data_IF_909643766555
#
_entry.id   IF_909643766555
#
_cell.length_a   1.000
_cell.length_b   1.000
_cell.length_c   1.000
_cell.angle_alpha   90.00
_cell.angle_beta   90.00
_cell.angle_gamma   90.00
#
_symmetry.space_group_name_H-M   'P 1'
#
loop_
_entity.id
_entity.type
_entity.pdbx_description
1 polymer ?
#
# COMPACT_ATOMS: atom_id res chain seq x y z
N UNK A 1 -0.90 12.75 15.16
CA UNK A 1 0.60 12.32 15.04
C UNK A 1 0.13 12.56 13.14
N UNK A 2 1.21 13.01 12.03
CA UNK A 2 0.78 12.86 11.21
C UNK A 2 1.25 11.52 10.41
N UNK A 3 0.61 11.28 8.98
CA UNK A 3 0.41 10.26 8.60
C UNK A 3 0.80 10.64 6.48
N UNK A 4 1.62 10.35 5.84
CA UNK A 4 1.98 10.82 5.01
C UNK A 4 1.15 9.72 3.57
N UNK A 5 0.60 10.02 2.59
CA UNK A 5 0.66 9.04 1.28
C UNK A 5 1.59 9.67 0.41
N UNK A 6 2.32 8.81 -0.38
CA UNK A 6 3.10 9.49 -1.34
C UNK A 6 2.21 9.20 -2.97
N UNK A 7 2.18 10.03 -3.58
CA UNK A 7 2.22 9.76 -5.03
C UNK A 7 3.28 9.67 -6.22
N UNK A 8 3.79 8.95 -6.94
CA UNK A 8 4.47 8.77 -8.08
C UNK A 8 4.39 8.96 -9.11
N UNK A 9 5.20 9.02 -10.07
CA UNK A 9 4.85 8.50 -11.51
C UNK A 9 5.84 7.57 -12.03
N UNK A 10 6.42 6.71 -11.35
CA UNK A 10 7.15 5.73 -11.34
C UNK A 10 7.70 5.22 -12.71
N UNK A 11 9.09 5.37 -13.45
CA UNK A 11 9.23 4.87 -14.95
C UNK A 11 10.36 3.52 -14.40
N UNK A 12 10.82 2.72 -15.52
CA UNK A 12 11.78 1.84 -15.98
C UNK A 12 12.69 1.73 -15.01
N UNK A 13 13.44 3.25 -15.02
CA UNK A 13 14.83 3.10 -14.16
C UNK A 13 14.85 3.58 -12.52
N UNK A 14 15.18 2.52 -11.53
CA UNK A 14 15.39 2.41 -10.46
C UNK A 14 15.97 3.37 -9.92
N UNK A 15 16.71 3.65 -10.37
CA UNK A 15 17.46 5.00 -9.72
C UNK A 15 16.75 5.98 -9.85
N UNK A 16 16.17 6.31 -10.99
CA UNK A 16 15.45 7.32 -10.94
C UNK A 16 13.96 7.66 -9.98
N UNK A 17 13.48 6.46 -10.12
CA UNK A 17 12.47 6.21 -8.95
C UNK A 17 12.36 6.32 -7.51
N UNK A 18 13.62 5.74 -7.21
CA UNK A 18 14.50 6.04 -5.34
C UNK A 18 14.87 7.45 -5.53
N UNK A 19 14.68 8.38 -6.10
CA UNK A 19 15.48 9.78 -6.06
C UNK A 19 14.18 10.23 -6.21
N UNK A 20 13.72 10.18 -6.83
CA UNK A 20 12.02 10.79 -6.45
C UNK A 20 11.42 10.88 -5.31
N UNK A 21 11.04 9.19 -4.89
CA UNK A 21 10.90 9.09 -3.62
C UNK A 21 11.17 9.78 -2.47
N UNK A 22 12.48 9.31 -2.97
CA UNK A 22 13.17 9.89 -1.78
C UNK A 22 12.90 11.63 -1.26
N UNK A 23 13.16 12.08 -2.44
CA UNK A 23 12.51 13.88 -2.31
C UNK A 23 11.29 14.01 -1.68
N UNK A 24 10.39 12.97 -2.00
CA UNK A 24 8.87 13.13 -1.55
C UNK A 24 8.58 12.52 -0.02
N UNK A 25 9.89 11.15 0.08
CA UNK A 25 9.73 11.17 1.69
C UNK A 25 10.74 12.35 2.44
N UNK A 26 11.30 13.04 2.29
CA UNK A 26 11.91 13.90 2.80
C UNK A 26 11.02 15.40 3.16
N UNK A 27 9.93 15.39 1.91
CA UNK A 27 8.43 16.43 2.15
C UNK A 27 7.87 15.95 3.32
N UNK A 28 7.35 14.61 2.81
CA UNK A 28 6.86 14.11 4.08
C UNK A 28 7.24 13.83 5.33
N UNK A 29 8.76 14.21 5.71
CA UNK A 29 9.07 13.90 7.37
C UNK A 29 9.61 14.99 7.30
N UNK A 30 9.61 15.99 6.53
CA UNK A 30 9.94 17.75 6.96
C UNK A 30 8.61 18.52 7.36
N UNK A 31 6.94 17.83 7.00
CA UNK A 31 5.84 18.11 7.52
C UNK A 31 5.38 17.20 8.72
N UNK A 32 6.41 16.57 9.22
CA UNK A 32 6.67 16.26 10.61
C UNK A 32 5.76 14.61 10.43
N UNK A 33 5.55 14.08 9.26
CA UNK A 33 5.24 12.67 9.24
C UNK A 33 5.98 11.36 10.01
N UNK A 34 5.07 10.49 10.52
CA UNK A 34 5.94 9.06 11.07
C UNK A 34 5.89 7.81 10.89
N UNK A 35 5.01 8.11 9.82
CA UNK A 35 4.35 7.10 8.76
C UNK A 35 3.93 7.53 7.20
N UNK A 36 4.91 6.78 6.04
CA UNK A 36 4.71 7.20 4.91
C UNK A 36 4.16 6.16 4.05
N UNK A 37 3.21 5.84 3.21
CA UNK A 37 3.12 4.75 2.46
C UNK A 37 3.50 5.41 1.08
N UNK A 38 4.59 4.36 0.02
CA UNK A 38 4.49 4.73 -1.04
C UNK A 38 3.98 3.69 -2.13
N UNK A 39 3.53 3.83 -3.48
CA UNK A 39 2.30 3.78 -4.54
C UNK A 39 3.30 2.41 -5.05
N UNK A 40 2.48 1.35 -5.28
CA UNK A 40 2.51 0.37 -5.95
C UNK A 40 3.56 0.56 -6.69
N UNK A 41 4.57 -0.74 -7.04
CA UNK A 41 5.62 -0.54 -8.35
C UNK A 41 6.51 0.39 -8.19
N UNK A 42 6.82 1.20 -6.76
CA UNK A 42 7.48 2.51 -6.71
C UNK A 42 8.61 2.46 -7.31
N UNK A 43 9.53 1.28 -7.10
CA UNK A 43 10.82 1.52 -7.76
C UNK A 43 11.12 0.99 -8.77
N UNK A 44 10.00 0.40 -9.55
CA UNK A 44 10.19 -0.27 -11.14
C UNK A 44 8.88 -0.72 -11.62
N UNK A 45 8.78 0.29 -12.52
CA UNK A 45 7.23 0.59 -13.42
C UNK A 45 7.29 -0.16 -14.79
N UNK A 46 6.77 -0.82 -15.11
CA UNK A 46 6.83 -1.29 -16.54
C UNK A 46 7.72 -2.09 -17.26
N UNK A 47 8.89 -2.67 -16.16
CA UNK A 47 9.53 -3.68 -16.34
C UNK A 47 9.16 -4.57 -16.70
N UNK A 48 9.68 -5.54 -17.83
CA UNK A 48 9.49 -7.75 -17.83
C UNK A 48 10.33 -8.36 -17.32
N UNK A 49 11.51 -7.64 -16.40
CA UNK A 49 12.49 -8.24 -15.62
C UNK A 49 12.31 -8.33 -13.84
N UNK A 50 11.26 -7.91 -13.94
CA UNK A 50 10.90 -7.97 -12.28
C UNK A 50 11.33 -9.73 -11.40
N UNK A 51 11.42 -10.57 -11.60
CA UNK A 51 11.64 -12.12 -11.15
C UNK A 51 13.29 -11.46 -10.75
N UNK A 52 13.99 -10.90 -12.11
CA UNK A 52 15.46 -10.60 -11.79
C UNK A 52 15.57 -9.93 -10.56
N UNK A 53 15.06 -8.51 -10.33
CA UNK A 53 15.13 -7.63 -9.80
C UNK A 53 15.19 -8.30 -8.26
N UNK A 54 14.04 -9.01 -7.83
CA UNK A 54 13.85 -9.32 -6.75
C UNK A 54 14.85 -10.44 -6.54
N UNK A 55 15.52 -11.34 -6.94
CA UNK A 55 16.05 -12.02 -6.42
C UNK A 55 17.78 -11.19 -6.29
N UNK A 56 17.65 -10.41 -7.18
CA UNK A 56 19.00 -9.13 -7.04
C UNK A 56 19.00 -8.72 -5.47
N UNK A 57 17.40 -8.44 -4.78
CA UNK A 57 16.90 -7.67 -3.73
C UNK A 57 17.68 -8.59 -2.56
N UNK A 58 16.91 -9.91 -2.91
CA UNK A 58 16.91 -11.00 -2.05
C UNK A 58 18.22 -11.69 -1.66
N UNK A 59 19.00 -11.54 -2.25
CA UNK A 59 20.66 -11.76 -2.59
C UNK A 59 21.18 -10.76 -1.91
N UNK A 60 20.77 -9.58 -1.43
CA UNK A 60 21.64 -8.44 -0.91
C UNK A 60 22.28 -8.11 -1.57
N UNK A 61 22.02 -7.75 -3.64
CA UNK A 61 23.07 -7.80 -4.17
C UNK A 61 22.12 -6.24 -5.05
N UNK A 62 21.01 -6.30 -4.85
CA UNK A 62 19.89 -5.29 -5.55
C UNK A 62 20.07 -3.54 -4.53
N UNK A 63 19.45 -2.41 -5.18
CA UNK A 63 19.88 -1.50 -4.27
C UNK A 63 18.71 -0.83 -3.38
N UNK A 64 17.61 -1.73 -3.70
CA UNK A 64 16.43 -1.07 -3.46
C UNK A 64 15.88 -1.16 -1.50
N UNK A 65 16.43 -2.72 -1.37
CA UNK A 65 15.93 -2.71 -0.18
C UNK A 65 17.29 -2.15 0.72
N UNK A 66 18.61 -1.99 0.56
CA UNK A 66 19.65 -0.97 0.91
C UNK A 66 19.10 0.15 1.32
N UNK A 67 18.36 0.69 -0.03
CA UNK A 67 18.07 2.17 -0.07
C UNK A 67 17.10 2.55 1.44
N UNK A 68 15.74 1.80 0.75
CA UNK A 68 14.90 1.62 1.83
C UNK A 68 14.82 1.57 3.61
N UNK A 69 16.19 0.86 4.20
CA UNK A 69 16.67 0.85 5.09
C UNK A 69 17.48 2.28 5.56
N UNK A 70 18.11 2.74 4.73
CA UNK A 70 18.63 4.04 5.25
C UNK A 70 17.66 4.97 4.91
N UNK A 71 16.72 5.12 3.94
CA UNK A 71 15.95 6.06 4.37
C UNK A 71 15.10 6.49 4.89
N UNK A 72 14.48 5.14 5.56
CA UNK A 72 14.01 5.25 6.90
C UNK A 72 14.47 5.66 8.10
N UNK A 73 15.83 5.59 8.20
CA UNK A 73 16.93 6.03 9.74
C UNK A 73 17.19 7.35 8.83
N UNK A 74 17.64 7.58 7.92
CA UNK A 74 17.91 9.32 7.89
C UNK A 74 16.77 10.10 7.71
N UNK A 75 15.52 9.68 7.75
CA UNK A 75 14.36 10.43 7.99
C UNK A 75 13.60 9.90 9.38
N UNK A 76 14.02 9.46 10.07
CA UNK A 76 13.16 8.77 11.37
C UNK A 76 11.80 8.43 11.17
N UNK A 77 12.04 7.76 9.83
CA UNK A 77 10.21 7.35 9.24
C UNK A 77 10.03 6.19 8.86
N UNK A 78 8.66 5.49 9.62
CA UNK A 78 8.02 4.44 9.30
C UNK A 78 7.68 4.79 7.91
N UNK A 79 8.39 3.55 7.08
CA UNK A 79 7.96 3.39 5.16
C UNK A 79 6.68 1.77 5.22
N UNK A 80 5.96 2.28 4.37
CA UNK A 80 5.26 0.76 3.64
C UNK A 80 6.00 1.00 2.66
N UNK A 81 6.24 0.48 2.09
CA UNK A 81 7.15 0.51 0.57
C UNK A 81 6.32 -0.30 -0.59
N UNK A 82 5.46 0.39 -0.33
CA UNK A 82 4.64 0.25 -2.07
C UNK A 82 4.43 -1.28 -2.40
N UNK A 83 5.54 -1.44 -3.76
CA UNK A 83 5.47 -3.17 -4.00
C UNK A 83 6.80 -2.89 -4.18
N UNK A 84 7.45 -4.65 -3.99
CA UNK A 84 8.65 -5.33 -4.62
C UNK A 84 8.35 -6.52 -4.85
N UNK A 85 8.96 -6.67 -6.35
CA UNK A 85 8.72 -8.45 -6.81
C UNK A 85 9.43 -9.53 -6.08
N UNK A 86 9.55 -9.42 -4.86
CA UNK A 86 10.12 -10.31 -3.96
C UNK A 86 10.03 -12.32 -3.75
N UNK A 87 11.30 -12.55 -4.05
CA UNK A 87 10.48 -14.40 -3.78
C UNK A 87 10.07 -14.80 -2.51
N UNK A 88 9.64 -15.65 -2.26
CA UNK A 88 9.05 -15.92 -0.67
C UNK A 88 10.66 -16.02 0.03
N UNK A 89 10.32 -15.94 1.24
CA UNK A 89 10.79 -15.59 2.63
C UNK A 89 12.30 -17.08 2.45
N UNK A 90 11.26 -18.05 2.63
CA UNK A 90 11.62 -19.69 2.23
C UNK A 90 12.14 -19.96 1.10
N UNK A 91 11.52 -19.38 -0.35
CA UNK A 91 12.13 -20.19 -1.62
C UNK A 91 12.51 -19.00 -2.53
N UNK A 92 13.67 -19.28 -2.10
CA UNK A 92 14.08 -17.64 -3.09
C UNK A 92 14.43 -17.65 -4.69
N UNK A 93 13.90 -18.89 -5.25
CA UNK A 93 14.23 -19.40 -6.36
C UNK A 93 12.50 -19.69 -6.86
N UNK A 94 11.40 -19.34 -5.85
CA UNK A 94 10.29 -19.04 -6.37
C UNK A 94 9.86 -18.08 -6.83
N UNK A 95 8.33 -18.91 -7.48
CA UNK A 95 8.05 -17.38 -8.11
C UNK A 95 7.59 -16.10 -7.44
N UNK A 96 8.16 -14.95 -7.37
CA UNK A 96 7.93 -13.65 -7.02
C UNK A 96 6.61 -13.13 -6.49
N UNK A 97 6.22 -12.31 -5.18
CA UNK A 97 5.18 -12.14 -4.87
C UNK A 97 5.56 -10.51 -4.93
N UNK A 98 4.30 -9.96 -5.10
CA UNK A 98 4.02 -8.31 -5.19
C UNK A 98 3.66 -8.34 -3.47
N UNK A 99 5.24 -7.95 -3.02
CA UNK A 99 5.22 -7.52 -1.77
C UNK A 99 5.32 -6.19 -1.27
N UNK A 100 4.91 -5.96 -0.03
CA UNK A 100 4.89 -4.54 0.55
C UNK A 100 5.48 -5.01 1.69
N UNK A 101 6.52 -4.22 2.03
CA UNK A 101 7.14 -4.18 3.54
C UNK A 101 6.94 -3.05 4.32
N UNK A 102 7.17 -3.32 5.62
CA UNK A 102 6.75 -2.08 6.29
C UNK A 102 8.48 -2.04 6.81
N UNK A 103 8.95 -0.70 6.74
CA UNK A 103 10.12 -0.65 7.52
C UNK A 103 10.38 0.35 8.37
N UNK A 104 10.62 -0.05 9.82
CA UNK A 104 10.70 0.80 10.74
C UNK A 104 11.65 1.89 10.77
N UNK A 105 11.79 3.23 11.76
CA UNK A 105 12.72 4.42 11.84
C UNK A 105 14.24 3.46 11.97
N UNK A 106 14.27 2.35 12.47
CA UNK A 106 15.80 1.95 12.67
C UNK A 106 15.86 1.39 11.51
N UNK A 107 15.28 0.96 10.48
CA UNK A 107 15.65 0.90 8.76
C UNK A 107 15.84 -0.87 9.08
N UNK A 108 14.84 -1.68 10.20
CA UNK A 108 14.46 -2.96 9.99
C UNK A 108 13.33 -3.23 9.36
N UNK A 109 12.58 -4.60 9.02
CA UNK A 109 11.93 -4.86 8.36
C UNK A 109 10.91 -5.95 9.68
N UNK A 110 10.06 -4.37 9.91
CA UNK A 110 8.62 -4.97 10.90
C UNK A 110 7.45 -5.76 10.46
N UNK A 111 7.86 -5.53 9.28
CA UNK A 111 6.63 -6.55 8.41
C UNK A 111 6.73 -7.12 7.27
N UNK A 112 6.33 -7.83 6.29
CA UNK A 112 5.98 -8.20 5.31
C UNK A 112 4.45 -8.56 4.64
N UNK A 113 3.66 -7.85 3.61
CA UNK A 113 2.46 -8.48 3.03
C UNK A 113 2.91 -8.86 1.75
N UNK A 114 2.97 -10.12 1.48
CA UNK A 114 1.96 -10.81 0.27
C UNK A 114 0.92 -10.43 -0.57
N UNK A 115 0.55 -9.60 -1.28
CA UNK A 115 -0.73 -8.92 -2.41
C UNK A 115 -1.52 -10.62 -2.56
N UNK A 116 -2.68 -10.46 -1.44
CA UNK A 116 -3.74 -11.79 -1.61
C UNK A 116 -4.01 -12.11 -2.91
N UNK A 117 -4.91 -11.44 -3.91
CA UNK A 117 -5.58 -10.85 -4.73
C UNK A 117 -4.83 -9.96 -6.02
N UNK A 118 -4.79 -10.89 -6.81
CA UNK A 118 -3.72 -10.64 -8.77
C UNK A 118 -4.83 -10.17 -9.22
N UNK A 119 -4.30 -9.25 -9.91
CA UNK A 119 -4.90 -8.38 -10.85
C UNK A 119 -5.35 -9.33 -12.32
N UNK A 120 -6.12 -10.18 -12.49
CA UNK A 120 -6.38 -10.81 -13.83
C UNK A 120 -7.46 -10.47 -14.14
N UNK A 121 -7.31 -9.79 -15.27
CA UNK A 121 -8.96 -8.65 -15.72
C UNK A 121 -8.41 -8.68 -16.94
N UNK A 122 -9.76 -8.47 -17.94
CA UNK A 122 -9.60 -7.69 -19.18
C UNK A 122 -10.48 -6.15 -19.25
N UNK A 123 -9.44 -5.26 -19.43
CA UNK A 123 -9.69 -3.72 -19.43
C UNK A 123 -10.22 -2.85 -20.41
N UNK A 124 -11.10 -2.16 -20.86
CA UNK A 124 -11.33 -1.72 -22.04
C UNK A 124 -10.31 -0.21 -21.55
N UNK A 125 -9.10 -0.27 -21.68
CA UNK A 125 -8.23 0.62 -22.25
C UNK A 125 -6.53 0.40 -23.00
N UNK A 126 -5.56 1.01 -23.33
CA UNK A 126 -5.07 0.74 -24.56
C UNK A 126 -4.24 -0.54 -24.35
N UNK A 127 -4.07 -1.18 -23.34
CA UNK A 127 -3.07 -2.66 -22.66
C UNK A 127 -4.68 -3.87 -22.73
N UNK A 128 -6.09 -3.32 -22.22
CA UNK A 128 -6.78 -4.38 -22.75
C UNK A 128 -6.87 -5.73 -21.84
N UNK A 129 -5.49 -6.28 -21.98
CA UNK A 129 -5.32 -7.16 -21.03
C UNK A 129 -4.24 -7.83 -19.69
N UNK A 130 -4.62 -7.78 -18.89
CA UNK A 130 -3.48 -7.74 -17.85
C UNK A 130 -3.75 -9.36 -16.64
N UNK A 131 -3.00 -10.03 -16.94
CA UNK A 131 -2.44 -11.29 -15.62
C UNK A 131 -1.50 -11.08 -15.34
N UNK A 132 -1.78 -10.69 -14.03
CA UNK A 132 -0.61 -10.21 -13.16
C UNK A 132 -0.23 -11.38 -12.64
N UNK A 133 -0.80 -12.92 -12.19
CA UNK A 133 -0.85 -14.14 -12.47
C UNK A 133 0.43 -14.86 -12.89
N UNK A 134 1.03 -14.45 -14.48
CA UNK A 134 1.68 -14.76 -15.10
C UNK A 134 3.03 -14.46 -14.98
N UNK A 135 3.41 -13.42 -13.95
CA UNK A 135 4.75 -13.12 -13.36
C UNK A 135 4.86 -13.44 -11.91
N UNK A 136 3.51 -13.28 -11.01
CA UNK A 136 3.26 -13.13 -9.86
C UNK A 136 2.50 -14.63 -8.89
N UNK A 137 3.14 -15.21 -7.60
CA UNK A 137 1.66 -15.87 -7.18
C UNK A 137 1.50 -15.11 -5.74
N UNK A 138 0.01 -15.27 -5.71
CA UNK A 138 -0.58 -14.72 -4.88
C UNK A 138 0.26 -15.11 -3.00
N UNK A 139 0.12 -14.20 -2.02
CA UNK A 139 0.16 -14.36 -0.24
C UNK A 139 -0.95 -14.96 -0.50
N UNK A 140 -0.79 -15.59 1.04
CA UNK A 140 -2.35 -16.33 1.88
C UNK A 140 -2.41 -15.62 3.42
N UNK A 141 -1.57 -14.41 3.52
CA UNK A 141 -1.89 -14.17 5.05
C UNK A 141 -2.33 -12.65 5.28
N UNK A 142 -3.17 -12.56 6.27
CA UNK A 142 -3.70 -11.37 6.29
C UNK A 142 -2.93 -10.34 7.54
N UNK A 143 -1.86 -9.11 7.33
CA UNK A 143 -0.94 -8.90 8.14
C UNK A 143 -1.34 -7.60 8.63
N UNK A 144 -1.15 -7.17 10.13
CA UNK A 144 -2.09 -6.36 11.18
C UNK A 144 -0.70 -5.94 12.15
N UNK A 145 -0.20 -4.95 12.09
CA UNK A 145 1.28 -4.44 13.04
C UNK A 145 0.85 -3.85 13.87
N UNK A 146 1.14 -3.50 14.77
CA UNK A 146 1.81 -2.15 15.56
C UNK A 146 2.82 -1.21 14.99
N UNK A 147 2.57 -0.12 15.14
CA UNK A 147 3.22 1.10 15.18
C UNK A 147 3.20 2.37 15.76
N UNK A 148 4.02 3.40 15.74
CA UNK A 148 3.59 4.54 16.54
C UNK A 148 2.40 5.18 16.29
N UNK A 149 1.95 4.92 15.12
CA UNK A 149 0.68 5.98 14.63
C UNK A 149 -0.45 5.27 15.07
N UNK A 150 -0.23 3.72 15.46
CA UNK A 150 -1.44 2.78 15.40
C UNK A 150 -1.35 0.78 14.76
N UNK A 151 -2.22 0.83 15.14
CA UNK A 151 -2.29 -0.52 14.45
C UNK A 151 -2.65 -0.52 13.15
N UNK A 152 -1.34 -0.99 12.12
CA UNK A 152 -1.74 -1.00 10.28
C UNK A 152 -2.32 -2.07 9.88
N UNK A 153 -2.82 -2.34 9.34
CA UNK A 153 -3.40 -3.30 8.32
C UNK A 153 -2.32 -3.12 7.02
N UNK A 154 -2.13 -3.67 6.45
CA UNK A 154 -1.73 -4.00 5.42
C UNK A 154 -2.73 -4.52 3.64
N UNK A 155 -2.27 -3.64 2.84
CA UNK A 155 -2.98 -4.05 1.51
C UNK A 155 -2.34 -3.79 0.18
N UNK A 156 -2.74 -4.39 -0.95
CA UNK A 156 -2.38 -3.85 -2.30
C UNK A 156 -3.18 -3.41 -3.39
N UNK A 157 -3.49 -2.73 -4.02
CA UNK A 157 -4.45 -2.33 -5.36
C UNK A 157 -5.56 -3.02 -5.62
N UNK A 158 -5.15 -4.51 -5.93
CA UNK A 158 -6.68 -4.82 -6.75
C UNK A 158 -7.02 -5.62 -5.20
N UNK A 159 -6.90 -5.45 -4.09
CA UNK A 159 -7.11 -6.24 -2.41
C UNK A 159 -8.41 -4.91 -2.13
N UNK A 160 -8.41 -3.96 -2.68
CA UNK A 160 -9.41 -2.71 -2.29
C UNK A 160 -10.87 -3.14 -2.76
N UNK A 161 -11.01 -4.51 -3.48
CA UNK A 161 -11.88 -4.85 -4.55
C UNK A 161 -12.82 -5.73 -3.39
N UNK A 162 -12.00 -6.41 -2.75
CA UNK A 162 -12.28 -7.46 -1.38
C UNK A 162 -12.46 -7.26 -0.37
N UNK A 163 -13.75 -6.98 -0.07
CA UNK A 163 -14.36 -6.34 1.34
C UNK A 163 -13.81 -7.20 2.97
N UNK A 164 -13.96 -8.98 2.25
CA UNK A 164 -13.43 -9.38 2.92
C UNK A 164 -12.59 -9.55 4.09
N UNK A 165 -10.86 -9.46 3.24
CA UNK A 165 -9.96 -8.84 3.73
C UNK A 165 -9.67 -7.67 4.34
N UNK A 166 -10.39 -6.58 4.63
CA UNK A 166 -10.96 -5.33 5.00
C UNK A 166 -11.66 -5.36 6.20
N UNK A 167 -12.50 -6.68 6.22
CA UNK A 167 -13.27 -6.68 7.82
C UNK A 167 -12.12 -7.60 8.22
N UNK A 168 -11.23 -8.71 7.92
CA UNK A 168 -10.70 -9.44 8.74
C UNK A 168 -9.24 -8.48 9.01
N UNK A 169 -8.78 -7.61 8.51
CA UNK A 169 -8.00 -6.61 8.88
C UNK A 169 -8.78 -5.89 10.43
N UNK A 170 -10.06 -5.19 10.40
CA UNK A 170 -10.58 -4.85 11.15
C UNK A 170 -10.71 -5.68 12.49
N UNK A 171 -10.82 -6.81 12.04
CA UNK A 171 -11.25 -7.90 13.19
C UNK A 171 -10.00 -7.91 14.06
N UNK A 172 -8.93 -7.70 13.53
CA UNK A 172 -7.73 -8.02 13.94
C UNK A 172 -6.94 -6.69 14.62
N UNK A 173 -7.73 -5.49 15.09
CA UNK A 173 -7.65 -4.50 15.34
C UNK A 173 -6.91 -3.53 14.79
N UNK A 174 -7.00 -3.45 13.46
CA UNK A 174 -6.38 -2.23 12.60
C UNK A 174 -7.27 -1.39 12.77
N UNK A 175 -6.38 -0.23 12.87
CA UNK A 175 -6.89 1.22 13.05
C UNK A 175 -6.25 2.76 11.82
N UNK A 176 -5.38 1.62 10.61
CA UNK A 176 -5.31 2.17 9.54
C UNK A 176 -5.06 1.21 8.57
N UNK A 177 -5.16 1.66 7.75
CA UNK A 177 -5.05 0.45 6.60
C UNK A 177 -4.60 1.47 4.96
N UNK A 178 -2.93 0.98 4.88
CA UNK A 178 -2.24 1.17 3.77
C UNK A 178 -2.61 1.00 2.26
N UNK A 179 -2.77 1.07 1.05
CA UNK A 179 -3.29 0.73 0.49
C UNK A 179 -2.29 1.53 -1.31
N UNK A 180 -1.00 1.21 -0.86
CA UNK A 180 -0.27 0.95 -2.33
C UNK A 180 -0.54 0.42 -3.54
N UNK A 181 -1.33 1.60 -4.57
CA UNK A 181 -1.47 1.20 -5.71
C UNK A 181 -1.18 1.50 -6.79
N UNK A 182 -1.65 0.80 -8.10
CA UNK A 182 -1.20 1.56 -9.67
C UNK A 182 -2.48 1.05 -10.33
N UNK A 183 -3.48 1.98 -9.81
CA UNK A 183 -5.56 1.64 -10.84
C UNK A 183 -5.17 2.11 -11.96
N UNK A 184 -5.19 1.49 -13.13
CA UNK A 184 -5.26 1.79 -14.32
C UNK A 184 -6.69 2.88 -14.24
N UNK A 185 -6.27 4.55 -15.03
CA UNK A 185 -7.10 5.08 -15.31
C UNK A 185 -8.60 5.01 -15.63
N UNK A 186 -8.95 4.01 -16.65
CA UNK A 186 -10.20 3.89 -16.89
C UNK A 186 -10.89 2.82 -15.58
N UNK A 187 -10.30 2.29 -14.76
CA UNK A 187 -10.61 1.16 -13.99
C UNK A 187 -11.02 2.67 -11.97
N UNK A 188 -9.84 3.11 -12.36
CA UNK A 188 -9.50 4.40 -11.43
C UNK A 188 -10.86 5.25 -10.76
N UNK A 189 -11.06 5.58 -12.59
CA UNK A 189 -12.02 6.73 -12.51
C UNK A 189 -13.60 6.52 -12.19
N UNK A 190 -14.08 5.19 -12.72
CA UNK A 190 -14.65 4.57 -11.85
C UNK A 190 -15.15 4.07 -10.38
N UNK A 191 -13.82 3.62 -9.95
CA UNK A 191 -14.00 3.00 -8.84
C UNK A 191 -13.24 3.32 -7.53
N UNK A 192 -12.44 3.99 -8.49
CA UNK A 192 -11.23 4.11 -6.93
C UNK A 192 -12.05 5.06 -5.55
N UNK A 193 -11.93 6.14 -5.71
CA UNK A 193 -12.57 6.97 -4.73
C UNK A 193 -13.94 6.34 -3.81
N UNK A 194 -15.06 5.78 -4.41
CA UNK A 194 -16.12 5.11 -3.95
C UNK A 194 -15.89 3.87 -2.92
N UNK A 195 -14.72 2.90 -3.61
CA UNK A 195 -14.05 2.03 -2.94
C UNK A 195 -13.43 2.32 -1.24
N UNK A 196 -12.22 3.37 -1.54
CA UNK A 196 -11.50 3.23 -0.96
C UNK A 196 -12.18 4.47 0.38
N UNK A 197 -13.04 5.16 0.05
CA UNK A 197 -14.16 5.50 1.18
C UNK A 197 -15.36 4.28 1.53
N UNK A 198 -15.57 3.88 0.70
CA UNK A 198 -16.41 2.65 1.30
C UNK A 198 -15.55 1.87 2.24
N UNK A 199 -14.19 1.60 2.17
CA UNK A 199 -13.16 0.64 3.06
C UNK A 199 -13.11 1.40 4.23
N UNK A 200 -12.97 2.93 4.33
CA UNK A 200 -12.84 3.76 5.27
C UNK A 200 -13.65 3.65 6.20
N UNK A 201 -15.05 3.73 5.85
CA UNK A 201 -16.22 3.77 6.37
C UNK A 201 -16.97 2.17 7.11
N UNK A 202 -16.40 1.07 6.02
CA UNK A 202 -17.28 0.14 6.81
C UNK A 202 -16.15 -0.36 7.86
N UNK A 203 -14.77 -0.21 7.61
CA UNK A 203 -13.66 -0.68 8.90
C UNK A 203 -13.55 0.33 9.99
N UNK A 204 -13.74 1.91 9.62
CA UNK A 204 -14.31 2.63 10.15
C UNK A 204 -12.04 2.98 11.04
N UNK A 205 -11.50 2.86 10.07
CA UNK A 205 -10.06 2.64 9.70
C UNK A 205 -9.85 4.54 8.72
N UNK A 206 -8.52 4.54 9.76
CA UNK A 206 -7.78 5.82 8.78
C UNK A 206 -7.65 4.89 7.66
N UNK A 207 -7.77 5.76 6.17
CA UNK A 207 -7.52 4.58 4.04
C UNK A 207 -6.07 5.57 4.08
N UNK A 208 -4.97 4.91 3.62
CA UNK A 208 -3.86 5.42 3.46
C UNK A 208 -3.49 4.91 1.72
N UNK A 209 -4.16 5.68 1.02
CA UNK A 209 -4.31 5.38 -0.25
C UNK A 209 -3.21 6.38 -1.13
N UNK A 210 -1.95 5.47 -1.49
CA UNK A 210 -1.16 5.88 -2.33
C UNK A 210 -1.00 4.91 -3.60
N UNK A 211 -0.79 6.15 -4.44
CA UNK A 211 -1.28 5.65 -5.96
C UNK A 211 -0.46 6.38 -7.06
N UNK A 212 -0.10 5.41 -7.95
CA UNK A 212 0.66 5.71 -8.86
C UNK A 212 -0.28 7.12 -9.99
N UNK A 213 0.06 8.16 -10.68
CA UNK A 213 -0.42 9.25 -10.99
C UNK A 213 -0.06 9.53 -12.04
N UNK A 214 -0.27 9.15 -12.96
CA UNK A 214 0.50 9.59 -14.91
C UNK A 214 0.64 8.52 -15.47
N UNK A 215 1.77 9.09 -16.86
CA UNK A 215 1.95 8.15 -17.61
C UNK A 215 3.33 7.08 -17.60
N UNK A 216 2.72 5.69 -17.58
CA UNK A 216 4.34 5.32 -17.64
C UNK A 216 5.01 4.26 -18.53
N UNK A 217 5.80 4.17 -18.55
CA UNK A 217 6.48 2.83 -19.38
C UNK A 217 5.60 2.25 -20.54
N UNK A 218 5.28 1.91 -21.88
CA UNK A 218 4.49 1.53 -22.50
C UNK A 218 3.04 2.56 -21.82
N UNK A 219 1.93 1.61 -23.05
CA UNK A 219 0.60 2.40 -22.86
C UNK A 219 -0.16 2.49 -21.94
N UNK A 220 0.68 2.89 -20.87
CA UNK A 220 -0.32 2.56 -19.44
C UNK A 220 -0.20 4.07 -18.74
N UNK A 221 -1.40 4.12 -18.35
CA UNK A 221 -2.05 5.04 -17.66
C UNK A 221 -2.47 4.54 -16.17
N UNK A 222 -2.07 5.28 -14.86
CA UNK A 222 -2.65 5.38 -14.26
C UNK A 222 -3.48 6.70 -13.36
N UNK A 223 -4.53 6.12 -12.60
CA UNK A 223 -5.68 7.28 -11.81
C UNK A 223 -5.08 8.23 -11.18
N UNK A 224 -4.03 7.77 -10.58
CA UNK A 224 -3.66 9.24 -9.40
C UNK A 224 -4.42 8.93 -7.97
N UNK A 225 -5.19 10.14 -7.74
CA UNK A 225 -5.74 10.75 -6.33
C UNK A 225 -5.52 9.95 -5.50
N UNK A 226 -4.51 9.83 -5.06
CA UNK A 226 -3.87 9.67 -3.98
C UNK A 226 -4.44 10.17 -2.99
N UNK A 227 -5.14 9.72 -1.55
CA UNK A 227 -5.49 10.72 -0.92
C UNK A 227 -5.59 9.81 0.88
N UNK A 228 -5.32 10.42 1.86
CA UNK A 228 -6.09 10.13 3.09
C UNK A 228 -7.52 10.08 3.67
N UNK A 229 -8.26 9.40 4.03
CA UNK A 229 -9.86 9.10 4.46
C UNK A 229 -9.71 8.97 5.62
N UNK A 230 -10.78 9.51 5.92
CA UNK A 230 -10.55 9.60 7.85
C UNK A 230 -12.13 8.45 8.00
N UNK A 231 -11.92 7.90 9.26
CA UNK A 231 -12.92 6.53 9.92
C UNK A 231 -14.31 7.11 9.35
N UNK A 232 -14.82 8.32 8.88
CA UNK A 232 -16.20 8.88 8.62
C UNK A 232 -16.78 8.81 7.41
N UNK A 233 -14.89 8.48 6.08
CA UNK A 233 -15.12 8.65 4.89
C UNK A 233 -15.05 9.87 4.18
N UNK A 234 -14.48 11.14 5.37
CA UNK A 234 -13.74 12.11 4.81
C UNK A 234 -12.85 12.18 4.28
N UNK A 235 -12.69 13.09 2.71
CA UNK A 235 -11.20 12.74 2.19
C UNK A 235 -10.72 14.16 3.08
N UNK A 236 -9.66 13.66 3.60
CA UNK A 236 -8.66 14.75 4.56
C UNK A 236 -7.78 15.47 3.83
N UNK A 237 -7.32 15.20 2.37
CA UNK A 237 -6.40 15.67 1.48
C UNK A 237 -6.28 14.50 0.16
N UNK A 238 -6.17 14.87 -0.94
CA UNK A 238 -6.57 14.23 -1.93
C UNK A 238 -5.29 15.13 -3.05
N UNK A 239 -4.53 14.45 -4.08
CA UNK A 239 -3.94 15.07 -5.21
C UNK A 239 -4.35 14.05 -6.30
N UNK A 240 -5.12 14.78 -7.49
CA UNK A 240 -5.19 14.58 -8.73
C UNK A 240 -4.24 13.38 -9.41
N UNK A 241 -3.34 14.13 -10.27
CA UNK A 241 -1.75 13.72 -10.88
C UNK A 241 -1.17 14.09 -10.25
N UNK A 242 0.50 13.63 -11.11
CA UNK A 242 1.41 13.59 -10.93
C UNK A 242 2.46 13.10 -9.49
N UNK A 243 3.57 14.31 -8.92
CA UNK A 243 4.07 14.16 -7.97
C UNK A 243 3.51 14.41 -6.69
N UNK A 244 3.51 13.99 -5.57
CA UNK A 244 3.10 14.40 -4.37
C UNK A 244 3.47 13.46 -3.24
N UNK A 245 3.62 14.78 -1.99
CA UNK A 245 3.61 14.02 -0.50
C UNK A 245 2.47 14.79 -0.26
N UNK A 246 1.69 13.74 0.15
CA UNK A 246 0.27 14.37 1.20
C UNK A 246 0.30 14.21 2.69
N UNK A 247 -0.16 14.86 3.04
CA UNK A 247 0.09 14.46 5.07
C UNK A 247 -1.50 14.78 5.19
N UNK A 248 -1.84 14.54 6.78
CA UNK A 248 -2.79 14.36 7.11
C UNK A 248 -2.58 14.14 8.78
N UNK A 249 -3.60 14.94 9.69
CA UNK A 249 -3.02 14.06 11.15
C UNK A 249 -4.13 13.21 11.67
N UNK A 250 -3.70 12.23 12.48
CA UNK A 250 -4.86 11.05 12.91
C UNK A 250 -5.42 11.48 13.89
N UNK A 251 -6.44 11.84 14.08
CA UNK A 251 -7.46 11.95 15.50
C UNK A 251 -7.87 10.92 15.95
N UNK A 252 -7.13 9.81 16.78
CA UNK A 252 -7.44 8.82 17.49
C UNK A 252 -8.19 8.97 18.08
N UNK A 253 -9.25 10.03 19.06
CA UNK A 253 -10.13 10.16 20.44
C UNK A 253 -11.28 10.17 19.18
N UNK A 254 -10.91 10.77 17.90
CA UNK A 254 -12.19 10.87 17.06
C UNK A 254 -12.67 9.61 16.65
N UNK A 255 -11.81 8.73 16.16
CA UNK A 255 -12.08 7.64 15.86
C UNK A 255 -12.41 6.65 16.79
N UNK A 256 -12.04 6.66 18.06
CA UNK A 256 -12.77 5.71 18.70
C UNK A 256 -14.53 6.38 18.90
N UNK A 257 -14.29 7.42 19.35
CA UNK A 257 -15.47 8.28 19.57
C UNK A 257 -16.35 8.03 18.48
N UNK A 258 -16.28 8.01 17.17
CA UNK A 258 -16.75 6.97 15.57
C UNK A 258 -17.15 5.74 16.32
N UNK A 259 -16.42 4.95 16.31
CA UNK A 259 -16.81 3.01 16.71
C UNK A 259 -17.18 3.01 17.64
N UNK A 260 -17.73 4.37 19.20
CA UNK A 260 -18.67 4.44 19.87
C UNK A 260 -19.91 4.39 19.92
N UNK A 261 -19.84 5.26 19.10
CA UNK A 261 -21.40 5.97 18.47
C UNK A 261 -21.96 5.05 17.58
N UNK A 262 -21.19 4.44 16.73
CA UNK A 262 -21.87 3.58 15.81
C UNK A 262 -21.05 1.97 15.41
N UNK A 263 -20.82 1.07 16.93
CA UNK A 263 -21.09 -0.09 16.93
C UNK A 263 -20.69 -0.94 15.66
N UNK A 264 -20.63 -0.54 14.40
CA UNK A 264 -20.97 -1.80 13.64
C UNK A 264 -20.10 -3.23 13.28
N UNK A 265 -18.91 -3.66 14.61
CA UNK A 265 -18.48 -4.60 14.42
C UNK A 265 -19.21 -5.45 15.55
N UNK A 266 -19.69 -4.68 16.16
CA UNK A 266 -20.46 -5.44 17.49
C UNK A 266 -21.97 -5.89 16.94
N UNK A 267 -22.08 -4.87 16.10
CA UNK A 267 -23.70 -5.87 15.18
C UNK A 267 -23.69 -6.41 13.77
N UNK A 268 -22.17 -6.94 13.56
CA UNK A 268 -22.28 -7.70 12.34
C UNK A 268 -22.95 -9.24 12.81
N UNK A 269 -23.62 -9.94 12.15
CA UNK A 269 -24.28 -11.52 12.44
C UNK A 269 -23.81 -12.14 11.05
N UNK A 270 -22.89 -12.09 10.22
CA UNK A 270 -22.03 -13.02 9.41
C UNK A 270 -20.65 -12.69 9.50
N UNK A 271 -20.01 -13.94 9.85
CA UNK A 271 -18.49 -14.09 10.19
C UNK A 271 -18.27 -14.55 9.16
N UNK A 272 -17.13 -14.77 8.06
CA UNK A 272 -16.32 -14.91 7.41
C UNK A 272 -15.41 -16.48 7.99
N UNK A 273 -16.26 -17.60 7.97
CA UNK A 273 -15.29 -18.81 8.38
C UNK A 273 -14.97 -19.48 7.30
N UNK A 274 -13.14 -19.13 7.49
CA UNK A 274 -12.37 -19.48 6.50
C UNK A 274 -11.43 -18.03 6.22
N UNK A 275 -11.08 -17.27 6.48
CA UNK A 275 -10.03 -16.37 6.65
C UNK A 275 -9.09 -16.76 7.10
N UNK A 276 -7.94 -16.81 6.49
CA UNK A 276 -6.84 -17.01 7.02
C UNK A 276 -6.71 -16.18 8.60
N UNK A 277 -6.04 -16.83 9.39
CA UNK A 277 -5.94 -16.03 10.74
C UNK A 277 -4.62 -14.83 10.60
N UNK A 278 -5.11 -13.83 11.03
CA UNK A 278 -4.25 -12.68 10.90
C UNK A 278 -3.49 -12.97 12.29
N UNK A 279 -2.20 -12.66 10.93
CA UNK A 279 -0.65 -12.05 11.76
C UNK A 279 -0.92 -10.84 12.43
N UNK A 280 -0.45 -10.73 13.60
CA UNK A 280 -0.57 -9.48 14.52
C UNK A 280 0.80 -9.98 14.67
N UNK A 281 1.59 -8.87 14.69
CA UNK A 281 3.11 -8.71 14.82
C UNK A 281 2.99 -7.55 15.75
N UNK A 282 3.61 -7.70 16.79
CA UNK A 282 3.76 -6.99 17.77
C UNK A 282 5.15 -6.75 18.32
#
# INVERSE_FOLDING_TARGET
>A
MNLAVIQMVSQAEVRANLAQARRLLERAAQGGARLAVLPENFAAMGRRDLAVIGRAEAMGEGPILPWLKQTARDLSLWIVAGTLPLPPDDDRDGKPRACSLLIDEQGERAARYDKLHLFDVDVADNRGRYRESDDFAHGEQVVVVDTPVGRLGLTVCYDLRFPELYGALREAGAELISVPAAFTAVTGAAHWQVLTRARAIETQCYLLAAGQGGEHPGPRWTFGHSAIIDPWGGVLVEQDQGEAALLASRDGAEQAAIRQRMPVQQHRRLFSSGVARPIVVE
#
